data_IF_305868678763
#
_entry.id   IF_305868678763
#
_cell.length_a   1.000
_cell.length_b   1.000
_cell.length_c   1.000
_cell.angle_alpha   90.00
_cell.angle_beta   90.00
_cell.angle_gamma   90.00
#
_symmetry.space_group_name_H-M   'P 1'
#
loop_
_entity.id
_entity.type
_entity.pdbx_description
1 polymer ?
#
# COMPACT_ATOMS: atom_id res chain seq x y z
N UNK A 1 -25.13 -9.18 -51.28
CA UNK A 1 -24.78 -10.32 -50.27
C UNK A 1 -24.18 -10.32 -49.44
N UNK A 2 -23.67 -9.48 -48.22
CA UNK A 2 -22.35 -9.21 -47.48
C UNK A 2 -22.10 -10.95 -46.34
N UNK A 3 -21.87 -11.76 -46.73
CA UNK A 3 -21.51 -13.05 -45.70
C UNK A 3 -20.23 -12.33 -44.50
N UNK A 4 -21.29 -12.32 -43.37
CA UNK A 4 -20.66 -11.79 -42.03
C UNK A 4 -20.34 -12.94 -41.47
N UNK A 5 -18.68 -12.91 -41.95
CA UNK A 5 -18.05 -14.46 -41.37
C UNK A 5 -17.82 -14.26 -40.09
N UNK A 6 -18.85 -14.60 -39.42
CA UNK A 6 -18.14 -15.24 -37.91
C UNK A 6 -16.63 -15.22 -37.99
N UNK A 7 -15.64 -15.03 -37.27
CA UNK A 7 -14.66 -15.57 -36.99
C UNK A 7 -14.89 -16.10 -35.30
N UNK A 8 -15.23 -17.26 -35.44
CA UNK A 8 -15.64 -17.97 -33.77
C UNK A 8 -13.97 -17.96 -33.66
N UNK A 9 -13.05 -16.88 -33.01
CA UNK A 9 -11.89 -17.99 -32.41
C UNK A 9 -12.39 -18.23 -31.19
N UNK A 10 -12.53 -19.97 -31.50
CA UNK A 10 -11.89 -20.99 -30.62
C UNK A 10 -11.02 -20.37 -29.57
N UNK A 11 -11.41 -19.65 -28.71
CA UNK A 11 -10.64 -19.58 -27.40
C UNK A 11 -10.07 -20.76 -27.29
N UNK A 12 -8.67 -21.27 -27.61
CA UNK A 12 -7.91 -22.71 -27.51
C UNK A 12 -7.29 -22.21 -25.58
N UNK A 13 -8.21 -23.77 -25.57
CA UNK A 13 -7.55 -24.24 -24.15
C UNK A 13 -6.79 -24.13 -24.08
N UNK A 14 -6.36 -22.90 -23.60
CA UNK A 14 -4.58 -22.51 -22.98
C UNK A 14 -4.99 -23.36 -21.80
N UNK A 15 -3.32 -24.20 -21.74
CA UNK A 15 -2.98 -25.39 -20.71
C UNK A 15 -2.72 -24.18 -19.37
N UNK A 16 -2.09 -23.32 -19.75
CA UNK A 16 -2.47 -21.96 -18.54
C UNK A 16 -3.35 -20.89 -18.65
N UNK A 17 -2.65 -19.61 -17.60
CA UNK A 17 -4.14 -18.45 -17.63
C UNK A 17 -2.89 -17.60 -18.92
N UNK A 18 -3.72 -16.88 -19.30
CA UNK A 18 -2.84 -15.76 -20.29
C UNK A 18 -1.84 -14.45 -19.07
N UNK A 19 -1.05 -14.74 -19.34
CA UNK A 19 0.02 -13.49 -19.29
C UNK A 19 -0.47 -12.14 -19.52
N UNK A 20 -1.32 -11.67 -19.93
CA UNK A 20 -1.71 -10.62 -19.39
C UNK A 20 -2.80 -10.29 -19.02
N UNK A 21 -3.67 -11.29 -18.63
CA UNK A 21 -4.69 -11.33 -17.47
C UNK A 21 -3.88 -12.03 -16.00
N UNK A 22 -2.88 -12.52 -15.96
CA UNK A 22 -2.44 -12.28 -14.87
C UNK A 22 -1.40 -11.54 -14.36
N UNK A 23 -0.73 -10.85 -15.16
CA UNK A 23 -0.12 -9.58 -15.26
C UNK A 23 -1.23 -8.59 -14.47
N UNK A 24 -2.48 -8.64 -14.72
CA UNK A 24 -3.01 -7.02 -14.35
C UNK A 24 -4.21 -7.76 -13.28
N UNK A 25 -4.05 -9.42 -12.43
CA UNK A 25 -4.54 -9.38 -12.05
C UNK A 25 -3.63 -9.27 -10.39
N UNK A 26 -2.31 -9.47 -10.69
CA UNK A 26 -1.28 -9.28 -10.10
C UNK A 26 -0.88 -7.78 -9.41
N UNK A 27 -0.82 -7.29 -10.76
CA UNK A 27 -0.78 -5.56 -9.93
C UNK A 27 -2.53 -5.16 -9.19
N UNK A 28 -3.11 -5.60 -9.88
CA UNK A 28 -4.89 -5.28 -9.19
C UNK A 28 -4.48 -5.78 -7.58
N UNK A 29 -3.86 -6.66 -7.30
CA UNK A 29 -3.74 -7.71 -6.09
C UNK A 29 -3.12 -6.40 -5.21
N UNK A 30 -1.46 -6.77 -6.18
CA UNK A 30 -1.06 -5.70 -5.07
C UNK A 30 -1.19 -4.46 -4.80
N UNK A 31 -1.96 -3.41 -5.71
CA UNK A 31 -2.63 -2.57 -5.10
C UNK A 31 -3.92 -2.35 -4.38
N UNK A 32 -4.24 -3.53 -4.18
CA UNK A 32 -5.21 -3.46 -3.37
C UNK A 32 -5.01 -3.55 -2.01
N UNK A 33 -3.80 -4.38 -1.34
CA UNK A 33 -3.32 -5.39 -0.61
C UNK A 33 -2.13 -4.02 -0.10
N UNK A 34 -1.56 -2.96 -1.36
CA UNK A 34 -0.73 -2.00 -0.68
C UNK A 34 -2.01 -0.84 -0.48
N UNK A 35 -1.82 -0.22 0.86
CA UNK A 35 -2.88 0.54 1.58
C UNK A 35 -2.07 1.77 1.66
N UNK A 36 -0.87 2.16 1.05
CA UNK A 36 -0.29 3.35 0.87
C UNK A 36 -1.29 4.01 -0.26
N UNK A 37 -1.75 5.41 -0.31
CA UNK A 37 -2.59 6.07 -1.02
C UNK A 37 -1.84 5.78 -2.22
N UNK A 38 -1.98 5.12 -3.57
CA UNK A 38 -2.05 4.99 -4.85
C UNK A 38 -1.00 6.22 -5.70
N UNK A 39 -1.80 7.11 -5.02
CA UNK A 39 -0.88 8.20 -5.69
C UNK A 39 0.41 8.79 -5.49
N UNK A 40 1.05 7.79 -4.42
CA UNK A 40 2.54 7.42 -3.94
C UNK A 40 3.05 6.88 -4.81
N UNK A 41 3.06 5.53 -5.52
CA UNK A 41 3.67 4.67 -6.09
C UNK A 41 3.07 4.38 -7.47
N UNK A 42 4.08 4.97 -8.07
CA UNK A 42 4.62 4.65 -9.62
C UNK A 42 4.73 2.98 -10.12
N UNK A 43 3.98 2.11 -10.68
CA UNK A 43 4.78 0.86 -11.15
C UNK A 43 5.39 0.92 -12.33
N UNK A 44 6.83 0.99 -12.06
CA UNK A 44 7.80 0.92 -12.98
C UNK A 44 7.98 -0.38 -13.82
N UNK A 45 8.09 -1.46 -12.87
CA UNK A 45 8.28 -2.94 -13.15
C UNK A 45 6.78 -3.63 -12.92
N UNK A 46 7.10 -4.97 -14.02
CA UNK A 46 5.84 -5.73 -13.39
C UNK A 46 5.92 -6.68 -14.28
N UNK A 47 6.82 -8.07 -13.92
CA UNK A 47 7.60 -8.81 -14.23
C UNK A 47 6.78 -10.41 -13.91
N UNK A 48 6.64 -11.38 -14.73
CA UNK A 48 6.54 -12.47 -13.92
C UNK A 48 7.58 -13.40 -14.14
N UNK A 49 7.88 -13.89 -12.85
CA UNK A 49 9.16 -14.69 -12.16
C UNK A 49 8.83 -16.22 -12.46
N UNK A 50 8.29 -16.36 -12.12
CA UNK A 50 7.27 -17.75 -12.18
C UNK A 50 5.85 -18.21 -12.80
N UNK A 51 5.50 -19.75 -13.03
CA UNK A 51 4.46 -20.24 -12.58
C UNK A 51 4.37 -21.44 -13.16
N UNK A 52 3.92 -22.64 -12.30
CA UNK A 52 3.52 -23.51 -12.10
C UNK A 52 2.01 -24.25 -11.71
N UNK A 53 1.96 -25.86 -12.34
CA UNK A 53 0.79 -26.34 -11.56
C UNK A 53 0.99 -27.18 -10.40
N UNK A 54 -0.16 -26.88 -9.29
CA UNK A 54 0.08 -27.82 -8.44
C UNK A 54 -1.38 -27.96 -7.51
N UNK A 55 -1.92 -29.08 -7.15
CA UNK A 55 -3.15 -29.75 -6.59
C UNK A 55 -4.30 -28.39 -7.47
N UNK A 56 -4.22 -29.28 -8.85
CA UNK A 56 -5.27 -28.82 -9.65
C UNK A 56 -5.54 -27.23 -10.47
N UNK A 57 -4.41 -26.02 -9.07
CA UNK A 57 -4.25 -24.80 -9.79
C UNK A 57 -2.76 -24.46 -10.62
N UNK A 58 -3.14 -23.88 -11.26
CA UNK A 58 -1.93 -22.95 -11.82
C UNK A 58 -1.28 -21.47 -10.68
N UNK A 59 -0.15 -21.97 -10.56
CA UNK A 59 0.43 -20.24 -9.59
C UNK A 59 0.80 -19.53 -10.30
N UNK A 60 0.85 -18.33 -10.63
CA UNK A 60 1.77 -17.20 -10.65
C UNK A 60 2.86 -17.04 -9.86
N UNK A 61 4.09 -16.11 -9.92
CA UNK A 61 4.81 -15.45 -9.38
C UNK A 61 5.21 -14.08 -10.21
N UNK A 62 4.40 -13.10 -9.82
CA UNK A 62 5.32 -11.97 -9.88
C UNK A 62 5.65 -10.59 -9.26
N UNK A 63 7.34 -10.24 -10.07
CA UNK A 63 7.71 -9.18 -9.37
C UNK A 63 7.27 -8.06 -9.80
N UNK A 64 7.00 -6.80 -8.77
CA UNK A 64 6.80 -5.81 -9.25
C UNK A 64 7.51 -4.46 -8.56
N UNK A 65 7.82 -3.53 -9.61
CA UNK A 65 8.95 -2.60 -8.87
C UNK A 65 7.85 -1.36 -8.97
N UNK A 66 7.67 -0.83 -7.70
CA UNK A 66 6.93 0.90 -7.87
C UNK A 66 8.53 1.69 -7.45
N UNK A 67 7.93 3.04 -7.82
CA UNK A 67 8.88 3.89 -7.61
C UNK A 67 7.98 5.28 -6.82
N UNK A 68 8.74 5.50 -5.89
CA UNK A 68 8.11 6.44 -4.59
C UNK A 68 7.81 7.78 -5.76
N UNK A 69 6.73 8.13 -5.71
CA UNK A 69 6.00 9.83 -6.02
C UNK A 69 6.67 10.77 -5.46
N UNK A 70 6.72 10.79 -4.00
CA UNK A 70 6.44 11.58 -2.89
C UNK A 70 7.84 11.35 -1.94
N UNK A 71 8.04 12.11 -0.66
CA UNK A 71 9.08 11.37 0.04
C UNK A 71 8.03 10.42 1.20
N UNK A 72 8.76 9.79 2.25
CA UNK A 72 7.92 8.87 3.33
C UNK A 72 7.30 10.02 4.35
N UNK A 73 8.03 11.41 4.13
CA UNK A 73 7.64 12.19 5.13
C UNK A 73 5.85 12.68 4.88
N UNK A 74 6.10 12.93 3.82
CA UNK A 74 4.58 13.79 3.01
C UNK A 74 3.76 12.68 2.79
N UNK A 75 4.02 11.50 2.69
CA UNK A 75 3.15 10.60 2.93
C UNK A 75 2.08 10.40 4.44
N UNK A 76 3.18 10.31 5.39
CA UNK A 76 2.71 10.56 6.88
C UNK A 76 2.11 11.40 6.94
N UNK A 77 2.33 12.78 6.37
CA UNK A 77 1.61 14.17 6.96
C UNK A 77 -0.05 13.89 6.31
N UNK A 78 -0.28 13.32 4.70
CA UNK A 78 -0.98 13.14 4.07
C UNK A 78 -2.19 12.37 5.08
N UNK A 79 -1.62 11.40 5.48
CA UNK A 79 -2.49 10.63 6.29
C UNK A 79 -2.84 10.86 7.87
N UNK A 80 -2.21 11.73 8.12
CA UNK A 80 -2.34 12.33 9.41
C UNK A 80 -3.39 13.13 9.16
N UNK A 81 -4.14 14.43 8.47
CA UNK A 81 -4.41 15.22 7.90
C UNK A 81 -5.78 14.63 7.85
N UNK A 82 -5.60 13.47 7.14
CA UNK A 82 -7.08 12.55 6.75
C UNK A 82 -7.31 11.72 8.30
N UNK A 83 -6.38 11.74 9.32
CA UNK A 83 -7.15 11.29 10.47
C UNK A 83 -7.75 12.15 11.33
N UNK A 84 -6.72 13.48 11.20
CA UNK A 84 -7.14 14.78 11.80
C UNK A 84 -8.62 15.03 11.38
N UNK A 85 -8.76 14.94 10.12
CA UNK A 85 -10.28 15.38 9.80
C UNK A 85 -11.71 14.46 10.11
N UNK A 86 -11.03 13.03 10.33
CA UNK A 86 -11.84 12.20 10.94
C UNK A 86 -12.16 12.56 12.49
N UNK A 87 -11.01 12.58 13.00
CA UNK A 87 -11.31 12.79 14.54
C UNK A 87 -11.87 14.40 14.78
N UNK A 88 -11.78 15.57 14.23
CA UNK A 88 -12.54 16.44 14.28
C UNK A 88 -14.18 16.60 13.69
N UNK A 89 -14.88 15.25 13.19
CA UNK A 89 -16.34 14.71 13.38
C UNK A 89 -16.63 13.71 14.65
N UNK A 90 -15.94 13.75 15.23
CA UNK A 90 -15.93 13.06 16.92
C UNK A 90 -16.04 14.03 17.72
N UNK A 91 -16.50 13.53 18.93
CA UNK A 91 -16.58 14.03 20.35
C UNK A 91 -15.22 13.99 20.82
N UNK A 92 -14.89 14.97 21.88
CA UNK A 92 -13.93 14.87 22.68
C UNK A 92 -13.71 13.74 23.33
N UNK A 93 -14.77 12.99 23.78
CA UNK A 93 -14.18 11.48 24.68
C UNK A 93 -14.17 10.64 23.08
N UNK A 94 -14.76 10.43 22.32
CA UNK A 94 -14.32 9.46 20.94
C UNK A 94 -12.84 9.98 20.66
N UNK A 95 -12.69 10.87 20.53
CA UNK A 95 -11.26 11.69 20.00
C UNK A 95 -10.60 11.31 21.29
N UNK A 96 -10.38 11.20 22.39
CA UNK A 96 -9.56 10.51 23.56
C UNK A 96 -9.32 9.22 23.63
N UNK A 97 -10.62 8.70 23.36
CA UNK A 97 -10.76 6.77 23.46
C UNK A 97 -9.63 6.81 21.61
N UNK A 98 -9.88 7.11 21.00
CA UNK A 98 -9.32 6.81 20.00
C UNK A 98 -7.71 6.62 19.88
N UNK A 99 -7.50 7.98 20.31
CA UNK A 99 -5.85 8.20 20.65
C UNK A 99 -5.43 7.09 21.74
N UNK A 100 -6.49 7.41 22.45
CA UNK A 100 -5.79 6.40 24.09
C UNK A 100 -5.74 5.03 23.65
N UNK A 101 -6.83 4.46 22.63
CA UNK A 101 -6.73 2.99 21.74
C UNK A 101 -5.83 2.88 21.20
N UNK A 102 -5.50 3.42 20.44
CA UNK A 102 -4.23 3.40 20.02
C UNK A 102 -2.89 3.36 20.57
N UNK A 103 -2.67 4.30 21.58
CA UNK A 103 -1.10 4.60 22.32
C UNK A 103 -1.44 2.96 23.19
N UNK A 104 -2.09 2.53 23.35
CA UNK A 104 -1.94 1.30 23.89
C UNK A 104 -1.62 0.36 23.33
N UNK A 105 -2.20 0.41 21.92
CA UNK A 105 -1.21 -0.71 20.93
C UNK A 105 -0.15 -0.60 20.60
N UNK A 106 0.23 0.86 20.94
CA UNK A 106 2.26 0.94 20.93
C UNK A 106 3.10 0.59 21.68
N UNK A 107 2.70 0.12 23.30
CA UNK A 107 3.53 -0.42 24.14
C UNK A 107 4.21 -1.85 23.59
N UNK A 108 3.73 -2.37 22.19
CA UNK A 108 4.54 -3.22 21.48
C UNK A 108 5.70 -2.83 20.66
N UNK A 109 6.76 -1.84 21.32
CA UNK A 109 7.73 -1.40 20.73
C UNK A 109 8.61 -1.61 19.61
N UNK A 110 8.45 -2.94 19.06
CA UNK A 110 9.25 -3.85 18.12
C UNK A 110 8.76 -2.78 16.78
N UNK A 111 7.53 -2.80 16.73
CA UNK A 111 7.10 -2.00 15.39
C UNK A 111 7.08 -0.79 14.71
N UNK A 112 7.44 0.03 15.72
CA UNK A 112 7.24 1.39 15.62
C UNK A 112 8.68 1.85 15.87
N UNK A 113 9.17 1.13 16.29
CA UNK A 113 10.99 1.80 16.39
C UNK A 113 12.09 2.11 15.21
N UNK A 114 11.62 1.34 13.98
CA UNK A 114 12.23 2.29 12.58
C UNK A 114 11.36 3.70 12.40
N UNK A 115 10.04 4.24 12.75
CA UNK A 115 9.96 4.94 12.34
C UNK A 115 10.08 6.23 13.93
N UNK A 116 10.32 5.53 14.82
CA UNK A 116 10.91 6.63 15.70
C UNK A 116 12.21 6.91 16.04
N UNK A 117 13.30 6.12 15.33
CA UNK A 117 14.45 6.46 15.22
C UNK A 117 14.56 7.12 13.88
N UNK A 118 13.69 7.29 12.78
CA UNK A 118 13.68 8.09 12.04
C UNK A 118 13.49 9.33 11.98
N UNK A 119 12.09 9.25 12.76
CA UNK A 119 11.48 10.77 13.34
C UNK A 119 12.27 11.37 14.29
N UNK A 120 13.09 10.90 15.09
CA UNK A 120 14.49 11.43 15.88
C UNK A 120 15.92 12.14 15.13
N UNK A 121 15.94 11.37 14.15
CA UNK A 121 17.45 11.35 12.81
C UNK A 121 17.10 12.65 12.13
N UNK A 122 15.38 13.14 11.90
CA UNK A 122 15.52 13.98 11.03
C UNK A 122 14.83 15.09 11.29
N UNK A 123 14.15 15.90 12.23
CA UNK A 123 13.99 16.85 13.43
C UNK A 123 14.36 17.94 12.65
N UNK A 124 15.65 18.07 12.64
CA UNK A 124 16.32 19.02 11.88
C UNK A 124 16.68 19.20 10.57
N UNK A 125 16.08 18.50 9.74
CA UNK A 125 15.95 18.42 8.37
C UNK A 125 15.60 19.76 8.03
N UNK A 126 15.57 20.19 6.99
CA UNK A 126 14.93 21.21 5.61
C UNK A 126 13.50 20.64 5.40
N UNK A 127 14.10 19.22 5.04
CA UNK A 127 12.96 18.52 4.31
C UNK A 127 11.65 18.11 5.53
N UNK A 128 12.06 17.71 6.83
CA UNK A 128 11.09 17.77 7.91
C UNK A 128 10.29 18.98 8.06
N UNK A 129 11.24 20.49 8.60
CA UNK A 129 10.39 20.61 8.76
C UNK A 129 9.29 21.34 8.02
N UNK A 130 9.54 21.41 6.64
CA UNK A 130 8.85 21.88 5.70
C UNK A 130 7.32 20.86 5.41
N UNK A 131 7.96 19.59 5.82
CA UNK A 131 6.33 19.26 5.70
C UNK A 131 5.78 18.99 7.15
N UNK A 132 6.24 17.93 7.78
CA UNK A 132 6.07 17.91 8.99
C UNK A 132 5.77 18.77 9.62
N UNK A 133 6.72 19.54 9.85
CA UNK A 133 6.78 20.89 10.87
C UNK A 133 5.87 22.52 10.19
N UNK A 134 5.33 22.11 8.88
CA UNK A 134 4.45 23.21 8.94
C UNK A 134 2.60 22.39 8.92
N UNK A 135 2.77 21.01 8.84
CA UNK A 135 1.28 20.54 9.40
C UNK A 135 1.24 20.46 10.78
N UNK A 136 2.12 20.39 11.56
CA UNK A 136 2.22 20.92 12.94
C UNK A 136 1.63 22.01 12.97
N UNK A 137 2.50 22.88 12.85
CA UNK A 137 1.41 24.66 13.49
C UNK A 137 0.51 24.71 13.05
N UNK A 138 -0.74 23.85 11.80
CA UNK A 138 -1.49 24.26 11.64
C UNK A 138 -2.69 23.63 12.72
N UNK A 139 -2.12 22.46 13.17
CA UNK A 139 -3.09 21.46 14.37
C UNK A 139 -3.48 21.95 15.90
N UNK A 140 -3.13 23.19 15.99
CA UNK A 140 -3.23 23.74 18.03
C UNK A 140 -2.64 23.02 18.83
N UNK A 141 -1.81 23.91 19.52
CA UNK A 141 -1.30 23.32 20.58
C UNK A 141 -1.80 22.10 20.87
N UNK A 142 -0.48 21.21 21.23
CA UNK A 142 0.61 20.58 21.86
C UNK A 142 1.30 19.43 21.18
N UNK A 143 2.90 19.80 21.72
CA UNK A 143 3.57 18.68 20.88
C UNK A 143 3.05 17.12 21.51
N UNK A 144 2.57 16.99 22.51
CA UNK A 144 2.09 15.95 22.54
C UNK A 144 1.23 14.92 21.39
N UNK A 145 0.14 15.98 20.94
CA UNK A 145 -1.02 15.95 19.99
C UNK A 145 -0.17 15.12 18.26
N UNK A 146 0.54 16.45 18.36
CA UNK A 146 1.33 16.38 17.00
C UNK A 146 2.05 14.75 16.69
N UNK A 147 2.92 14.57 18.11
CA UNK A 147 3.79 12.88 18.03
C UNK A 147 2.43 12.12 18.00
N UNK A 148 1.58 12.38 18.62
CA UNK A 148 -0.09 10.75 18.52
C UNK A 148 -0.09 10.98 17.13
N UNK A 149 -0.27 11.80 16.51
CA UNK A 149 -1.02 11.79 15.09
C UNK A 149 -0.24 10.97 14.20
N UNK A 150 1.14 11.51 14.18
CA UNK A 150 2.03 11.22 13.40
C UNK A 150 2.27 10.11 13.88
N UNK A 151 2.44 9.27 15.08
CA UNK A 151 2.18 7.68 15.21
C UNK A 151 1.53 6.90 14.79
N UNK A 152 -0.32 7.66 15.09
CA UNK A 152 -1.09 6.77 14.46
C UNK A 152 -0.69 6.75 13.23
N UNK A 153 -0.63 7.45 11.99
CA UNK A 153 -0.57 7.71 10.74
C UNK A 153 0.83 6.32 10.69
N UNK A 154 1.51 6.57 11.06
CA UNK A 154 2.98 5.12 11.09
C UNK A 154 2.37 4.26 11.43
N UNK A 155 1.32 4.10 12.63
CA UNK A 155 0.85 2.70 12.61
C UNK A 155 0.12 2.52 11.70
N UNK A 156 -0.92 3.07 11.31
CA UNK A 156 -1.46 2.76 10.68
C UNK A 156 -1.23 2.29 8.69
N UNK A 157 -0.18 2.99 8.72
CA UNK A 157 0.74 2.86 7.46
C UNK A 157 1.22 0.90 7.86
N UNK A 158 2.22 0.64 9.13
CA UNK A 158 2.87 -0.13 9.31
C UNK A 158 1.96 -1.55 9.55
N UNK A 159 0.79 -1.78 10.01
CA UNK A 159 -0.17 -2.93 10.65
C UNK A 159 -0.88 -3.04 8.53
N UNK A 160 -1.32 -2.19 7.94
CA UNK A 160 -2.32 -2.28 7.09
C UNK A 160 -0.80 -2.61 5.97
N UNK A 161 -0.32 -2.93 5.70
CA UNK A 161 0.87 -2.91 4.59
C UNK A 161 1.87 -3.92 4.19
N UNK A 162 2.06 -4.29 5.28
CA UNK A 162 3.79 -5.35 5.20
C UNK A 162 4.97 -4.57 5.08
N UNK A 163 4.90 -3.41 5.97
CA UNK A 163 6.07 -2.75 6.32
C UNK A 163 6.09 -2.06 4.78
N UNK A 164 5.32 -0.69 4.80
CA UNK A 164 6.21 0.49 3.65
C UNK A 164 7.52 0.56 4.46
N UNK A 165 8.82 0.59 3.30
CA UNK A 165 10.11 1.23 4.19
C UNK A 165 9.83 2.80 5.22
N UNK A 166 10.28 2.32 6.25
CA UNK A 166 10.62 3.80 7.08
C UNK A 166 11.50 4.80 5.60
N UNK A 167 11.27 5.41 5.84
CA UNK A 167 12.44 6.83 5.51
C UNK A 167 12.60 6.62 3.73
N UNK A 168 11.89 6.03 3.19
CA UNK A 168 11.84 6.11 1.51
C UNK A 168 12.07 7.62 1.04
N UNK A 169 12.71 8.05 -0.23
CA UNK A 169 12.52 9.84 -0.53
C UNK A 169 11.99 8.80 -2.31
N UNK A 170 11.21 10.46 -2.49
CA UNK A 170 11.21 10.75 -4.09
C UNK A 170 12.31 9.67 -5.06
N UNK A 171 11.73 9.08 -5.42
CA UNK A 171 12.83 8.50 -6.76
C UNK A 171 12.70 7.33 -6.03
N UNK A 172 12.79 6.51 -4.94
CA UNK A 172 13.33 5.05 -4.09
C UNK A 172 12.79 3.78 -4.99
N UNK A 173 12.74 2.95 -4.77
CA UNK A 173 12.20 1.26 -5.49
C UNK A 173 11.88 1.21 -4.19
N UNK A 174 10.53 0.40 -3.95
CA UNK A 174 9.70 -0.11 -3.96
C UNK A 174 9.24 -1.83 -4.42
N UNK A 175 9.82 -2.75 -4.16
CA UNK A 175 9.28 -4.05 -3.79
C UNK A 175 8.54 -4.75 -3.59
N UNK A 176 7.69 -5.73 -4.52
CA UNK A 176 6.57 -6.40 -3.83
C UNK A 176 6.47 -7.57 -4.70
N UNK A 177 6.29 -8.20 -4.08
CA UNK A 177 6.03 -10.07 -5.28
C UNK A 177 4.78 -10.57 -4.51
N UNK A 178 4.02 -10.86 -5.50
CA UNK A 178 2.53 -11.41 -5.91
C UNK A 178 2.34 -13.31 -6.02
N UNK A 179 1.98 -13.95 -5.23
CA UNK A 179 1.69 -15.19 -5.89
C UNK A 179 -0.15 -15.37 -5.58
N UNK A 180 0.01 -15.70 -7.15
CA UNK A 180 -1.78 -15.43 -7.26
C UNK A 180 -2.12 -16.95 -8.10
N UNK A 181 -2.98 -17.72 -7.52
CA UNK A 181 -3.86 -19.07 -8.24
C UNK A 181 -4.71 -19.06 -8.97
N UNK A 182 -5.28 -19.72 -10.20
CA UNK A 182 -5.81 -19.57 -11.36
C UNK A 182 -6.19 -21.32 -11.02
N UNK A 183 -7.43 -21.43 -11.57
CA UNK A 183 -8.18 -22.62 -11.52
C UNK A 183 -8.70 -22.90 -12.69
N UNK A 184 -8.81 -23.98 -13.72
CA UNK A 184 -9.07 -24.16 -15.54
C UNK A 184 -10.65 -24.39 -14.74
N UNK A 185 -11.83 -23.72 -15.42
CA UNK A 185 -13.06 -24.11 -15.17
C UNK A 185 -13.64 -24.22 -16.85
N UNK A 186 -15.18 -24.17 -16.96
CA UNK A 186 -15.56 -24.65 -18.36
C UNK A 186 -15.64 -22.88 -18.90
N UNK A 187 -15.36 -22.05 -18.29
CA UNK A 187 -15.39 -20.45 -18.62
C UNK A 187 -14.16 -20.28 -19.28
N UNK A 188 -12.96 -20.81 -18.96
CA UNK A 188 -11.55 -20.96 -19.12
C UNK A 188 -10.90 -20.34 -17.78
N UNK A 189 -9.44 -19.94 -17.72
CA UNK A 189 -9.20 -20.09 -16.22
C UNK A 189 -9.96 -18.74 -15.38
N UNK A 190 -9.36 -18.80 -14.16
CA UNK A 190 -10.22 -18.02 -13.10
C UNK A 190 -9.43 -17.77 -11.93
N UNK A 191 -9.03 -17.00 -11.19
CA UNK A 191 -8.16 -15.98 -9.93
C UNK A 191 -9.04 -17.00 -8.99
N UNK A 192 -8.50 -17.59 -8.08
CA UNK A 192 -9.08 -18.27 -6.73
C UNK A 192 -8.95 -16.60 -5.57
N UNK A 193 -9.82 -16.73 -5.07
CA UNK A 193 -10.27 -15.41 -4.05
C UNK A 193 -8.98 -15.96 -2.46
#
# INVERSE_FOLDING_TARGET
MAILSFILTLSGCSDKPSDTQTKQDSIDYALANIVVDKSFLELTKAERTNGWEKDKAYFVHYDLEFKTTENYATMLTAKAENIEAQLAALSELEQATYLMKLSLEYNDKTYLQPFTDWWKGNQDTAEYQQTVGRFLRKTSNNDMRERQLMLVAAYAELTSNGSFPVGMKKGDTYKYWTELSYIKTEKGWMRQQ
#
